data_IF_431440007641
#
_entry.id   IF_431440007641
#
_cell.length_a   1.000
_cell.length_b   1.000
_cell.length_c   1.000
_cell.angle_alpha   90.00
_cell.angle_beta   90.00
_cell.angle_gamma   90.00
#
_symmetry.space_group_name_H-M   'P 1'
#
loop_
_entity.id
_entity.type
_entity.pdbx_description
1 polymer ?
#
# COMPACT_ATOMS: atom_id res chain seq x y z
N UNK A 1 -6.92 1.56 16.85
CA UNK A 1 -7.07 1.22 16.25
C UNK A 1 -6.14 1.29 14.43
N UNK A 2 -6.35 0.99 13.94
CA UNK A 2 -5.42 0.89 12.21
C UNK A 2 -6.75 1.76 11.66
N UNK A 3 -6.62 2.29 10.81
CA UNK A 3 -7.96 2.44 9.99
C UNK A 3 -7.31 3.10 8.77
N UNK A 4 -6.31 3.67 8.39
CA UNK A 4 -5.41 4.11 6.51
C UNK A 4 -4.21 3.26 6.63
N UNK A 5 -4.17 2.57 5.56
CA UNK A 5 -2.98 2.35 5.35
C UNK A 5 -2.24 3.85 4.41
N UNK A 6 -0.31 3.93 5.31
CA UNK A 6 -0.15 4.63 4.18
C UNK A 6 1.27 4.42 4.10
N UNK A 7 1.27 4.53 2.58
CA UNK A 7 2.33 4.73 1.77
C UNK A 7 3.38 5.77 2.04
N UNK A 8 4.41 6.09 2.98
CA UNK A 8 5.33 7.04 2.95
C UNK A 8 6.25 7.02 1.57
N UNK A 9 6.63 7.54 0.85
CA UNK A 9 7.71 7.53 -0.02
C UNK A 9 9.33 8.46 0.26
N UNK A 10 10.32 7.73 1.10
CA UNK A 10 11.36 8.44 1.57
C UNK A 10 12.05 8.85 -0.11
N UNK A 11 11.87 10.18 -0.48
CA UNK A 11 12.73 10.29 -2.04
C UNK A 11 14.22 10.89 -1.17
N UNK A 12 14.88 9.84 -1.60
CA UNK A 12 16.32 10.85 -1.52
C UNK A 12 16.85 11.90 0.03
N UNK A 13 17.83 11.68 0.06
CA UNK A 13 18.51 12.55 0.83
C UNK A 13 18.81 14.42 0.99
N UNK A 14 18.95 14.60 -0.33
CA UNK A 14 19.18 15.51 -0.95
C UNK A 14 18.30 16.86 -2.31
N UNK A 15 16.81 15.94 -2.63
CA UNK A 15 16.09 16.64 -3.56
C UNK A 15 14.92 16.60 -3.37
N UNK A 16 13.92 17.05 -3.03
CA UNK A 16 12.14 18.23 -2.75
C UNK A 16 11.54 17.86 -4.27
N UNK A 17 10.95 16.25 -3.88
CA UNK A 17 9.73 15.86 -5.07
C UNK A 17 8.55 16.54 -4.94
N UNK A 18 7.89 17.50 -4.79
CA UNK A 18 6.93 18.18 -5.02
C UNK A 18 5.60 17.16 -5.36
N UNK A 19 4.49 16.92 -4.08
CA UNK A 19 3.49 15.61 -4.06
C UNK A 19 2.65 15.82 -5.82
N UNK A 20 2.38 16.55 -6.24
CA UNK A 20 2.40 16.57 -7.74
C UNK A 20 3.17 17.78 -8.38
N UNK A 21 3.89 17.12 -9.66
CA UNK A 21 3.85 17.74 -10.85
C UNK A 21 5.42 16.96 -11.49
N UNK A 22 5.23 17.16 -12.67
CA UNK A 22 6.55 15.93 -13.75
C UNK A 22 7.67 17.38 -13.88
N UNK A 23 8.62 17.65 -13.44
CA UNK A 23 9.80 18.03 -13.76
C UNK A 23 11.11 17.28 -13.35
N UNK A 24 12.03 17.34 -14.57
CA UNK A 24 13.24 17.06 -14.71
C UNK A 24 13.62 17.91 -13.86
N UNK A 25 14.83 17.58 -13.42
CA UNK A 25 15.83 18.15 -12.34
C UNK A 25 17.30 17.29 -12.33
N UNK A 26 17.80 17.60 -13.66
CA UNK A 26 19.18 17.38 -13.79
C UNK A 26 19.72 18.14 -12.43
N UNK A 27 20.95 17.12 -11.98
CA UNK A 27 22.20 17.41 -11.48
C UNK A 27 23.04 16.83 -10.89
N UNK A 28 23.35 15.85 -10.76
CA UNK A 28 24.94 14.53 -9.64
C UNK A 28 24.48 13.37 -9.40
N UNK A 29 24.77 12.49 -10.45
CA UNK A 29 24.65 10.76 -10.42
C UNK A 29 24.72 10.35 -9.42
N UNK A 30 23.97 10.03 -8.49
CA UNK A 30 23.95 8.72 -7.67
C UNK A 30 23.17 7.71 -7.73
N UNK A 31 23.04 6.56 -6.89
CA UNK A 31 22.74 5.63 -6.81
C UNK A 31 20.96 5.58 -6.41
N UNK A 32 19.61 5.36 -7.73
CA UNK A 32 18.46 5.88 -6.83
C UNK A 32 18.08 4.24 -5.90
N UNK A 33 18.09 4.82 -4.66
CA UNK A 33 17.48 4.72 -3.51
C UNK A 33 15.99 4.93 -3.41
N UNK A 34 14.84 4.05 -3.33
CA UNK A 34 13.79 4.63 -3.12
C UNK A 34 13.33 3.62 -1.78
N UNK A 35 12.78 4.55 -0.96
CA UNK A 35 12.29 3.83 0.21
C UNK A 35 11.25 4.13 0.62
N UNK A 36 9.64 3.17 0.56
CA UNK A 36 8.10 2.67 0.78
C UNK A 36 8.33 2.38 2.54
N UNK A 37 7.81 3.20 3.04
CA UNK A 37 7.82 3.01 4.71
C UNK A 37 6.56 2.87 4.97
N UNK A 38 5.83 1.86 5.01
CA UNK A 38 4.08 1.47 5.09
C UNK A 38 4.10 1.83 6.39
N UNK A 39 3.46 2.69 7.32
CA UNK A 39 3.25 3.13 8.74
C UNK A 39 1.71 4.15 8.66
N UNK A 40 1.59 3.64 9.69
CA UNK A 40 -0.04 3.88 10.17
C UNK A 40 0.29 5.40 11.00
N UNK A 41 -0.23 6.18 11.02
CA UNK A 41 -0.42 7.50 12.11
C UNK A 41 -1.69 8.22 12.73
N UNK A 42 -1.97 8.31 13.89
CA UNK A 42 -3.03 8.57 14.32
C UNK A 42 -2.85 10.30 14.46
N UNK A 43 -3.48 11.16 13.82
CA UNK A 43 -3.31 12.57 14.07
C UNK A 43 -3.18 13.04 14.88
N UNK A 44 -2.47 13.47 16.27
CA UNK A 44 -2.31 14.19 17.27
C UNK A 44 -0.78 13.87 18.33
N UNK A 45 -0.18 15.16 17.80
CA UNK A 45 0.89 15.47 18.54
C UNK A 45 1.47 17.30 18.10
N UNK A 46 1.50 18.16 18.83
CA UNK A 46 2.08 18.80 18.65
C UNK A 46 4.00 19.44 18.97
N UNK A 47 4.21 18.43 19.51
CA UNK A 47 5.64 18.38 19.84
C UNK A 47 6.58 18.25 18.75
N UNK A 48 7.13 19.43 17.66
CA UNK A 48 8.06 19.59 17.17
C UNK A 48 9.53 18.84 17.58
N UNK A 49 9.89 17.88 17.41
CA UNK A 49 11.38 17.73 18.02
C UNK A 49 12.01 18.09 16.67
N UNK A 50 13.38 18.14 16.40
CA UNK A 50 13.93 18.96 15.27
C UNK A 50 14.64 17.80 14.40
N UNK A 51 14.70 16.98 14.66
CA UNK A 51 15.64 15.89 14.26
C UNK A 51 14.31 14.94 13.42
N UNK A 52 14.00 14.99 12.21
CA UNK A 52 13.60 13.38 11.15
C UNK A 52 13.11 14.09 9.77
N UNK A 53 13.68 13.79 8.76
CA UNK A 53 13.93 14.21 6.85
C UNK A 53 12.41 13.54 6.80
N UNK A 54 11.59 12.79 7.65
CA UNK A 54 10.37 12.15 7.41
C UNK A 54 9.06 13.67 7.55
N UNK A 55 9.57 14.35 7.95
CA UNK A 55 8.80 15.59 7.85
C UNK A 55 8.59 16.29 6.70
N UNK A 56 9.18 15.84 5.19
CA UNK A 56 8.87 16.20 3.94
C UNK A 56 8.49 15.37 2.92
N UNK A 57 8.14 14.17 3.56
CA UNK A 57 7.56 13.09 2.64
C UNK A 57 6.13 13.40 2.36
N UNK A 58 5.50 12.76 0.81
CA UNK A 58 4.07 12.69 0.63
C UNK A 58 3.55 11.49 1.30
N UNK A 59 2.10 11.88 1.69
CA UNK A 59 1.62 10.46 2.26
C UNK A 59 0.69 9.93 1.59
N UNK A 60 0.79 8.89 1.03
CA UNK A 60 -0.70 8.01 -0.01
C UNK A 60 -1.10 7.42 0.80
N UNK A 61 -2.44 7.68 1.47
CA UNK A 61 -3.07 7.39 2.47
C UNK A 61 -4.30 6.77 1.14
N UNK A 62 -4.91 5.66 1.33
CA UNK A 62 -5.87 4.73 0.89
C UNK A 62 -7.19 4.03 2.21
N UNK A 63 -7.89 4.67 1.93
CA UNK A 63 -9.03 4.31 3.28
C UNK A 63 -9.15 2.61 3.68
N UNK A 64 -9.16 2.55 5.05
CA UNK A 64 -9.68 1.14 5.18
C UNK A 64 -11.27 1.37 6.39
N UNK A 65 -11.65 0.27 6.88
CA UNK A 65 -12.61 0.02 7.36
C UNK A 65 -13.15 1.28 8.63
N UNK A 66 -12.23 1.35 9.45
CA UNK A 66 -11.88 1.95 10.18
C UNK A 66 -12.48 3.74 10.10
N UNK A 67 -12.05 3.65 8.79
CA UNK A 67 -12.04 5.34 8.40
C UNK A 67 -13.55 5.25 7.74
N UNK A 68 -14.30 4.62 7.28
CA UNK A 68 -15.52 4.33 6.88
C UNK A 68 -16.36 4.28 8.38
N UNK A 69 -15.61 3.80 9.34
CA UNK A 69 -16.72 3.63 10.66
C UNK A 69 -16.73 5.47 10.99
N UNK A 70 -15.89 6.30 10.68
CA UNK A 70 -15.93 7.97 11.67
C UNK A 70 -16.38 8.81 9.99
N UNK A 71 -15.73 9.92 9.56
CA UNK A 71 -16.47 10.56 8.71
C UNK A 71 -15.11 10.24 7.36
N UNK A 72 -15.91 9.84 6.27
CA UNK A 72 -14.70 9.23 4.95
C UNK A 72 -14.75 10.67 4.38
N UNK A 73 -15.34 11.67 4.10
CA UNK A 73 -14.93 12.60 3.26
C UNK A 73 -14.30 13.55 4.09
N UNK A 74 -14.31 13.88 5.32
CA UNK A 74 -13.12 14.56 5.79
C UNK A 74 -11.73 13.61 5.32
N UNK A 75 -11.14 12.79 5.21
CA UNK A 75 -10.05 12.29 5.20
C UNK A 75 -9.68 12.82 3.76
N UNK A 76 -10.45 12.95 3.04
CA UNK A 76 -10.60 12.89 1.47
C UNK A 76 -10.80 14.85 1.51
N UNK A 77 -10.61 15.54 2.50
CA UNK A 77 -11.29 17.31 1.86
C UNK A 77 -9.82 17.86 1.36
N UNK A 78 -10.56 18.42 0.68
CA UNK A 78 -9.27 19.45 0.01
C UNK A 78 -8.43 20.26 0.68
N UNK A 79 -9.33 20.77 1.67
CA UNK A 79 -9.50 21.44 3.34
C UNK A 79 -7.52 21.14 3.86
N UNK A 80 -7.80 19.70 3.45
CA UNK A 80 -6.81 18.65 4.45
C UNK A 80 -5.14 19.30 3.75
N UNK A 81 -5.57 19.02 2.36
CA UNK A 81 -4.27 19.18 1.98
C UNK A 81 -3.73 20.94 1.81
N UNK A 82 -5.14 22.13 2.09
CA UNK A 82 -3.96 23.18 2.53
C UNK A 82 -3.46 23.23 4.33
N UNK A 83 -3.58 22.50 4.91
CA UNK A 83 -3.24 22.10 6.13
C UNK A 83 -1.79 21.40 6.07
N UNK A 84 -2.28 20.39 5.95
CA UNK A 84 -0.61 19.25 5.35
C UNK A 84 -0.91 19.01 3.47
N UNK A 85 -0.05 19.72 3.01
CA UNK A 85 0.40 19.64 1.46
C UNK A 85 0.34 17.76 0.77
N UNK A 86 1.04 17.24 1.85
CA UNK A 86 1.80 16.39 1.68
C UNK A 86 0.74 15.05 1.80
N UNK A 87 -0.61 15.36 2.45
CA UNK A 87 -1.81 14.34 2.72
C UNK A 87 -2.72 14.02 1.41
N UNK A 88 -2.32 13.09 0.45
CA UNK A 88 -3.19 12.00 -0.46
C UNK A 88 -3.63 11.01 -0.31
N UNK A 89 -5.36 11.06 0.32
CA UNK A 89 -6.19 9.76 0.34
C UNK A 89 -7.42 10.47 -0.54
N UNK A 90 -7.81 9.46 -1.42
CA UNK A 90 -8.38 9.60 -2.05
C UNK A 90 -9.06 8.02 -1.49
N UNK A 91 -9.89 7.79 -2.51
CA UNK A 91 -10.89 6.40 -2.68
C UNK A 91 -9.96 5.05 -3.17
N UNK A 92 -9.95 5.96 -4.51
CA UNK A 92 -8.89 4.92 -6.07
C UNK A 92 -8.03 5.91 -6.49
N UNK A 93 -6.76 5.56 -6.90
CA UNK A 93 -6.13 6.69 -7.52
C UNK A 93 -4.74 5.73 -8.08
N UNK A 94 -4.09 6.27 -9.02
CA UNK A 94 -2.98 5.48 -10.16
C UNK A 94 -2.15 6.24 -9.98
N UNK A 95 -1.01 5.81 -9.49
CA UNK A 95 0.40 7.11 -9.39
C UNK A 95 1.72 6.17 -10.26
N UNK A 96 2.15 7.00 -11.51
CA UNK A 96 3.21 6.38 -12.28
C UNK A 96 4.28 7.01 -11.65
N UNK A 97 5.37 6.52 -11.12
CA UNK A 97 6.92 6.43 -10.75
C UNK A 97 8.06 6.35 -11.46
N UNK A 98 9.09 7.02 -12.09
CA UNK A 98 9.72 6.71 -12.92
C UNK A 98 11.15 6.43 -11.85
N UNK A 99 11.62 4.91 -12.39
CA UNK A 99 13.02 4.34 -11.50
C UNK A 99 14.08 4.57 -12.33
N UNK A 100 14.05 6.13 -13.11
CA UNK A 100 15.17 6.35 -14.02
C UNK A 100 15.77 7.06 -13.10
N UNK A 101 17.07 7.23 -12.93
CA UNK A 101 18.35 8.16 -13.03
C UNK A 101 18.59 8.90 -13.70
N UNK A 102 19.40 10.49 -13.77
CA UNK A 102 19.69 11.24 -14.64
C UNK A 102 20.65 11.04 -15.59
N UNK A 103 21.25 9.59 -14.53
CA UNK A 103 22.35 8.74 -15.70
C UNK A 103 22.04 7.94 -16.85
N UNK A 104 21.04 7.36 -16.42
CA UNK A 104 20.17 6.18 -17.00
C UNK A 104 19.42 6.83 -18.90
N UNK A 105 20.20 7.53 -19.27
CA UNK A 105 19.92 8.09 -20.48
C UNK A 105 18.81 6.74 -21.55
N UNK A 106 17.73 7.36 -21.98
CA UNK A 106 16.82 6.48 -22.57
C UNK A 106 15.74 5.62 -21.99
N UNK A 107 16.26 5.20 -20.73
CA UNK A 107 15.53 4.89 -19.56
C UNK A 107 14.35 5.34 -19.38
N UNK A 108 12.72 4.39 -19.87
CA UNK A 108 11.71 4.44 -19.67
C UNK A 108 10.69 3.87 -18.65
N UNK A 109 11.86 3.04 -17.72
CA UNK A 109 11.12 1.85 -16.49
C UNK A 109 10.44 3.19 -15.38
N UNK A 110 9.72 2.37 -14.99
CA UNK A 110 8.54 3.24 -14.03
C UNK A 110 8.12 1.63 -13.24
N UNK A 111 7.11 2.26 -12.48
CA UNK A 111 6.46 1.64 -11.46
C UNK A 111 5.13 2.21 -11.31
N UNK A 112 3.62 1.48 -11.53
CA UNK A 112 2.81 1.79 -11.33
C UNK A 112 1.90 1.14 -9.75
N UNK A 113 1.56 2.06 -9.47
CA UNK A 113 0.80 1.82 -8.00
C UNK A 113 -0.73 2.31 -8.54
N UNK A 114 -1.55 1.26 -7.98
CA UNK A 114 -3.08 1.20 -8.44
C UNK A 114 -3.57 1.51 -6.34
N UNK A 115 -4.33 2.21 -6.24
CA UNK A 115 -4.42 2.50 -5.14
C UNK A 115 -6.29 2.01 -5.02
N UNK A 116 -6.54 1.11 -4.19
CA UNK A 116 -8.15 0.50 -4.50
C UNK A 116 -9.10 0.56 -3.23
N UNK A 117 -10.41 0.78 -3.05
CA UNK A 117 -10.94 1.16 -1.88
C UNK A 117 -11.57 -0.42 -1.72
N UNK A 118 -10.44 -1.23 -0.67
CA UNK A 118 -11.45 -2.55 -0.36
C UNK A 118 -12.23 -2.39 0.36
N UNK A 119 -13.00 -1.72 1.19
CA UNK A 119 -13.85 -1.47 2.55
C UNK A 119 -15.26 -2.21 2.26
N UNK A 120 -15.95 -0.94 0.72
CA UNK A 120 -17.11 -1.79 0.41
C UNK A 120 -16.58 -3.46 -0.68
N UNK A 121 -16.01 -3.83 -0.43
CA UNK A 121 -16.18 -5.66 -1.21
C UNK A 121 -16.78 -6.33 0.06
N UNK A 122 -15.99 -6.15 1.37
CA UNK A 122 -16.64 -6.82 2.74
C UNK A 122 -18.09 -7.01 3.11
N UNK A 123 -18.79 -8.21 2.64
CA UNK A 123 -20.65 -8.08 2.58
C UNK A 123 -20.92 -8.05 3.75
N UNK A 124 -20.05 -8.55 5.34
CA UNK A 124 -20.16 -8.06 6.81
C UNK A 124 -20.39 -6.54 6.82
N UNK A 125 -19.98 -5.78 6.52
CA UNK A 125 -19.77 -4.24 6.61
C UNK A 125 -21.54 -3.55 6.06
N UNK A 126 -22.11 -4.34 5.26
CA UNK A 126 -23.13 -3.68 4.89
C UNK A 126 -24.50 -5.25 5.43
N UNK A 127 -24.29 -5.63 6.16
CA UNK A 127 -25.41 -6.88 6.78
C UNK A 127 -26.24 -5.89 7.83
N UNK A 128 -27.66 -6.02 7.71
CA UNK A 128 -28.34 -5.70 8.74
C UNK A 128 -28.33 -6.26 10.27
N UNK A 129 -27.31 -7.20 10.39
CA UNK A 129 -26.29 -7.52 11.53
C UNK A 129 -25.41 -6.56 12.21
N UNK A 130 -24.65 -6.30 11.22
CA UNK A 130 -23.58 -4.99 11.88
C UNK A 130 -23.90 -4.02 12.37
N UNK A 131 -22.82 -3.83 14.02
CA UNK A 131 -22.79 -3.19 15.32
C UNK A 131 -22.32 -1.83 15.10
N UNK A 132 -20.93 -1.43 13.77
CA UNK A 132 -20.88 -0.25 13.59
C UNK A 132 -21.84 0.41 12.33
N UNK A 133 -21.65 1.25 12.17
CA UNK A 133 -22.20 2.66 11.39
C UNK A 133 -21.22 2.76 10.26
N UNK A 134 -21.32 2.48 8.98
CA UNK A 134 -20.55 2.70 8.26
C UNK A 134 -21.03 3.86 7.30
N UNK A 135 -19.74 5.05 6.87
CA UNK A 135 -20.49 6.10 5.94
C UNK A 135 -19.98 5.80 4.77
N UNK A 136 -21.28 5.74 3.89
CA UNK A 136 -21.12 5.10 2.23
C UNK A 136 -21.13 6.32 1.64
N UNK A 137 -21.45 7.70 2.39
CA UNK A 137 -21.56 8.74 1.40
C UNK A 137 -20.82 9.08 0.24
N UNK A 138 -21.34 9.48 -0.77
CA UNK A 138 -19.96 9.44 -2.29
C UNK A 138 -20.10 8.59 -3.25
N UNK A 139 -20.44 7.17 -2.64
CA UNK A 139 -20.76 6.05 -3.33
C UNK A 139 -21.80 5.95 -3.96
N UNK A 140 -21.33 5.32 -5.16
CA UNK A 140 -22.74 4.82 -5.73
C UNK A 140 -23.33 3.55 -5.20
N UNK A 141 -24.32 3.02 -6.03
CA UNK A 141 -24.68 1.62 -5.24
C UNK A 141 -23.69 0.52 -5.11
N UNK A 142 -23.73 -0.30 -3.61
CA UNK A 142 -22.42 -1.48 -3.76
C UNK A 142 -21.96 -2.05 -4.75
N UNK A 143 -23.31 -2.44 -5.62
CA UNK A 143 -22.66 -3.32 -6.45
C UNK A 143 -22.39 -2.65 -7.99
N UNK A 144 -22.75 -1.24 -8.55
CA UNK A 144 -22.16 -0.42 -9.46
C UNK A 144 -20.95 0.06 -9.01
N UNK A 145 -20.70 0.33 -7.80
CA UNK A 145 -19.07 0.64 -7.04
C UNK A 145 -18.44 -0.61 -7.21
N UNK A 146 -18.46 -1.53 -7.03
CA UNK A 146 -17.55 -3.13 -6.90
C UNK A 146 -17.18 -3.26 -8.29
N UNK A 147 -18.24 -2.87 -9.30
CA UNK A 147 -18.07 -3.18 -10.79
C UNK A 147 -17.35 -2.41 -11.57
N UNK A 148 -17.18 -1.53 -11.05
CA UNK A 148 -16.84 0.14 -11.84
C UNK A 148 -15.42 -0.27 -11.45
N UNK A 149 -15.24 -0.33 -9.90
CA UNK A 149 -13.81 -0.17 -9.45
C UNK A 149 -12.52 -1.88 -10.45
N UNK A 150 -13.50 -3.02 -10.10
CA UNK A 150 -12.80 -3.87 -10.70
C UNK A 150 -12.47 -3.74 -12.32
N UNK A 151 -13.32 -3.17 -12.87
CA UNK A 151 -13.36 -2.57 -14.30
C UNK A 151 -12.09 -1.64 -14.69
N UNK A 152 -12.41 -0.70 -13.75
CA UNK A 152 -11.17 0.16 -13.67
C UNK A 152 -10.06 -0.69 -13.36
N UNK A 153 -9.39 -1.06 -12.66
CA UNK A 153 -8.57 -1.80 -12.30
C UNK A 153 -7.95 -2.87 -13.26
N UNK A 154 -9.15 -3.48 -13.47
CA UNK A 154 -8.36 -4.21 -15.01
C UNK A 154 -8.10 -3.54 -16.17
N UNK A 155 -8.35 -2.70 -16.80
CA UNK A 155 -9.01 -2.45 -17.76
C UNK A 155 -6.80 -1.11 -17.42
N UNK A 156 -6.76 -0.48 -16.45
CA UNK A 156 -5.60 0.34 -16.27
C UNK A 156 -4.15 -1.11 -15.97
N UNK A 157 -4.79 -1.96 -15.62
CA UNK A 157 -3.79 -3.57 -15.43
C UNK A 157 -3.36 -3.53 -16.59
N UNK A 158 -4.32 -3.65 -17.59
CA UNK A 158 -3.59 -4.17 -18.87
C UNK A 158 -3.53 -3.58 -19.53
N UNK A 159 -3.36 -2.12 -19.76
CA UNK A 159 -2.97 -0.94 -20.61
C UNK A 159 -1.33 -0.96 -20.45
N UNK A 160 -1.05 -0.64 -18.50
CA UNK A 160 -0.22 -0.66 -18.43
C UNK A 160 1.11 -1.64 -19.00
N UNK A 161 2.19 -0.79 -19.04
CA UNK A 161 3.69 -1.02 -19.11
C UNK A 161 4.59 -1.24 -18.35
N UNK A 162 4.28 -0.58 -17.26
CA UNK A 162 5.00 -0.74 -16.08
C UNK A 162 6.02 -1.71 -15.80
N UNK A 163 7.63 -1.57 -15.27
CA UNK A 163 8.15 -2.55 -14.98
C UNK A 163 7.87 -3.16 -13.39
N UNK A 164 7.00 -2.56 -12.65
CA UNK A 164 6.69 -3.29 -11.62
C UNK A 164 4.76 -2.71 -11.44
N UNK A 165 4.23 -3.69 -11.26
CA UNK A 165 2.73 -3.32 -11.16
C UNK A 165 2.43 -3.45 -9.31
N UNK A 166 2.21 -2.44 -8.53
CA UNK A 166 1.49 -2.42 -7.19
C UNK A 166 0.14 -2.06 -6.93
N UNK A 167 -0.36 -3.28 -6.31
CA UNK A 167 -1.62 -2.60 -6.07
C UNK A 167 -1.62 -2.79 -4.74
N UNK A 168 -2.64 -1.54 -4.16
CA UNK A 168 -2.56 -0.98 -2.15
C UNK A 168 -3.98 -0.89 -2.11
N UNK A 169 -4.47 -1.76 -0.61
CA UNK A 169 -5.59 -1.78 -0.30
C UNK A 169 -5.64 -2.23 0.85
N UNK A 170 -6.75 -1.97 1.18
CA UNK A 170 -6.49 -2.15 3.52
C UNK A 170 -6.64 -3.65 3.31
N UNK A 171 -7.70 -4.48 2.86
CA UNK A 171 -7.81 -5.44 3.43
C UNK A 171 -6.79 -6.68 2.99
N UNK A 172 -7.22 -7.82 3.49
CA UNK A 172 -5.88 -8.92 3.06
C UNK A 172 -6.93 -10.03 2.19
N UNK A 173 -5.83 -10.07 1.10
CA UNK A 173 -6.21 -10.94 0.29
C UNK A 173 -5.60 -12.69 0.70
N UNK A 174 -4.02 -12.36 0.83
CA UNK A 174 -3.85 -13.60 1.90
C UNK A 174 -3.00 -13.75 2.98
N UNK A 175 -3.72 -13.86 4.27
CA UNK A 175 -3.54 -13.30 5.57
C UNK A 175 -2.81 -14.63 6.57
N UNK A 176 -2.05 -14.55 7.60
CA UNK A 176 -1.61 -15.59 8.73
C UNK A 176 -2.40 -14.76 9.91
N UNK A 177 -2.91 -13.59 9.79
CA UNK A 177 -3.14 -12.73 10.74
C UNK A 177 -4.41 -13.01 11.36
N UNK A 178 -5.33 -12.34 12.61
CA UNK A 178 -6.16 -12.52 13.07
C UNK A 178 -7.79 -12.28 12.39
N UNK A 179 -7.90 -11.71 11.21
CA UNK A 179 -8.84 -11.38 10.09
C UNK A 179 -8.44 -12.65 9.19
N UNK A 180 -7.66 -13.00 8.61
CA UNK A 180 -7.32 -13.79 7.70
C UNK A 180 -7.74 -13.39 6.29
N UNK A 181 -7.70 -14.35 5.27
CA UNK A 181 -8.05 -14.31 3.85
C UNK A 181 -9.61 -13.16 3.82
N UNK A 182 -9.82 -12.66 2.66
CA UNK A 182 -11.24 -11.60 2.92
C UNK A 182 -11.58 -12.13 1.82
N UNK A 183 -12.72 -13.06 1.84
CA UNK A 183 -13.41 -13.99 0.72
C UNK A 183 -13.73 -13.08 -0.51
N UNK A 184 -14.66 -12.28 -0.44
CA UNK A 184 -15.00 -11.51 -1.56
C UNK A 184 -13.60 -10.82 -2.52
N UNK A 185 -12.26 -10.16 -1.89
CA UNK A 185 -11.40 -9.71 -2.59
C UNK A 185 -10.16 -11.35 -2.95
N UNK A 186 -10.65 -12.65 -2.63
CA UNK A 186 -10.26 -13.64 -3.23
C UNK A 186 -10.77 -14.20 -4.53
N UNK A 187 -12.55 -13.90 -4.34
CA UNK A 187 -13.35 -14.13 -5.29
C UNK A 187 -12.83 -13.49 -6.86
N UNK A 188 -12.98 -12.12 -5.82
CA UNK A 188 -13.34 -10.76 -7.14
C UNK A 188 -11.75 -10.56 -7.49
N UNK A 189 -11.31 -10.29 -6.50
CA UNK A 189 -9.98 -9.15 -7.02
C UNK A 189 -8.55 -10.39 -7.13
N UNK A 190 -8.34 -11.11 -6.84
CA UNK A 190 -7.09 -11.93 -7.37
C UNK A 190 -7.05 -12.36 -8.44
N UNK A 191 -8.33 -12.81 -8.95
CA UNK A 191 -8.24 -13.18 -10.20
C UNK A 191 -7.78 -11.90 -10.97
N UNK A 192 -8.22 -10.88 -11.28
CA UNK A 192 -7.24 -10.11 -12.21
C UNK A 192 -6.28 -9.41 -11.40
N UNK A 193 -5.30 -9.95 -10.47
CA UNK A 193 -3.80 -9.62 -9.76
C UNK A 193 -3.25 -11.09 -10.60
N UNK A 194 -3.99 -12.09 -10.45
CA UNK A 194 -3.06 -13.16 -10.88
C UNK A 194 -3.09 -12.95 -12.59
N UNK A 195 -4.11 -12.69 -13.86
CA UNK A 195 -4.21 -11.89 -15.11
C UNK A 195 -2.97 -11.28 -15.06
N UNK A 196 -2.83 -10.06 -14.34
CA UNK A 196 -2.48 -9.15 -15.22
C UNK A 196 -0.72 -8.99 -14.66
N UNK A 197 -0.55 -10.40 -13.82
CA UNK A 197 0.96 -10.59 -13.44
C UNK A 197 1.32 -9.41 -12.36
N UNK A 198 0.23 -9.19 -11.42
CA UNK A 198 0.58 -7.65 -10.59
C UNK A 198 2.00 -8.28 -9.57
N UNK A 199 2.94 -7.50 -9.31
CA UNK A 199 4.13 -7.49 -8.03
C UNK A 199 3.81 -7.86 -6.77
N UNK A 200 3.47 -7.04 -6.61
CA UNK A 200 2.86 -7.14 -5.04
C UNK A 200 1.66 -6.21 -5.24
N UNK A 201 0.89 -7.21 -3.87
CA UNK A 201 -0.19 -6.64 -3.56
C UNK A 201 0.22 -6.39 -1.73
N UNK A 202 0.04 -5.03 -1.68
CA UNK A 202 0.47 -4.51 -0.54
C UNK A 202 -0.83 -3.73 0.42
N UNK A 203 -1.28 -4.36 1.68
CA UNK A 203 -2.38 -4.15 2.28
C UNK A 203 -1.70 -3.79 4.26
N UNK A 204 -2.94 -4.01 4.99
CA UNK A 204 -2.88 -3.63 5.85
C UNK A 204 -4.05 -4.36 6.90
N UNK A 205 -5.39 -3.76 7.72
CA UNK A 205 -5.84 -4.96 8.00
C UNK A 205 -5.88 -5.48 9.44
N UNK A 206 -4.68 -6.69 9.06
CA UNK A 206 -4.22 -7.41 9.98
C UNK A 206 -3.30 -7.03 10.76
N UNK A 207 -3.21 -6.65 11.95
CA UNK A 207 -2.73 -6.34 12.89
C UNK A 207 -0.98 -6.72 12.65
N UNK A 208 -0.40 -7.12 12.04
CA UNK A 208 0.85 -8.38 11.89
C UNK A 208 1.48 -7.51 10.95
N UNK A 209 3.09 -8.31 10.57
CA UNK A 209 3.62 -7.90 9.61
C UNK A 209 3.92 -9.44 8.75
N UNK A 210 3.47 -8.95 7.39
CA UNK A 210 3.95 -10.49 6.50
C UNK A 210 4.17 -10.45 4.99
N UNK A 211 4.92 -11.26 4.50
CA UNK A 211 4.95 -11.46 3.26
C UNK A 211 4.61 -13.15 2.81
N UNK A 212 3.73 -13.35 2.08
CA UNK A 212 3.25 -14.28 1.58
C UNK A 212 3.29 -14.09 -0.01
N UNK A 213 3.97 -15.33 -0.58
CA UNK A 213 3.95 -15.51 -2.45
C UNK A 213 2.96 -16.27 -2.82
N UNK A 214 1.91 -16.24 -3.50
CA UNK A 214 1.38 -17.31 -4.48
C UNK A 214 2.13 -17.80 -4.83
N UNK A 215 1.96 -19.20 -5.30
CA UNK A 215 3.07 -20.35 -5.84
C UNK A 215 2.66 -20.40 -7.56
N UNK A 216 1.35 -20.29 -7.32
CA UNK A 216 0.77 -20.33 -8.88
C UNK A 216 0.96 -19.31 -10.09
N UNK A 217 0.62 -17.76 -9.23
CA UNK A 217 1.17 -16.49 -10.19
C UNK A 217 2.28 -15.70 -10.06
N UNK A 218 3.12 -16.25 -8.57
CA UNK A 218 4.16 -15.14 -8.07
C UNK A 218 3.73 -14.15 -7.64
N UNK A 219 2.31 -13.82 -7.13
CA UNK A 219 1.61 -11.95 -6.61
C UNK A 219 2.57 -12.24 -5.04
N UNK A 220 3.41 -11.11 -4.83
CA UNK A 220 3.55 -11.30 -3.36
C UNK A 220 2.55 -10.41 -2.63
N UNK A 221 2.06 -10.93 -1.52
CA UNK A 221 1.56 -10.33 -0.51
C UNK A 221 2.36 -9.89 0.55
N UNK A 222 2.15 -8.58 0.72
CA UNK A 222 2.76 -7.79 1.62
C UNK A 222 1.86 -7.09 2.94
N UNK A 223 1.51 -7.88 4.20
CA UNK A 223 1.01 -7.10 4.42
C UNK A 223 1.79 -6.42 5.52
N UNK A 224 1.64 -4.81 5.99
CA UNK A 224 2.10 -4.11 6.92
C UNK A 224 1.12 -2.94 7.98
N UNK A 225 0.35 -4.15 8.69
CA UNK A 225 -0.84 -3.69 9.32
C UNK A 225 -0.28 -3.47 11.15
N UNK A 226 0.94 -3.63 11.41
CA UNK A 226 1.48 -3.69 12.68
C UNK A 226 2.12 -2.15 13.15
N UNK A 227 1.85 -1.22 12.39
CA UNK A 227 2.40 0.53 13.14
C UNK A 227 1.59 0.67 14.03
N UNK A 228 0.57 0.27 14.40
CA UNK A 228 0.01 0.80 15.80
C UNK A 228 -0.58 -0.10 16.53
N UNK A 229 -1.70 -0.71 16.91
CA UNK A 229 -2.14 -2.02 17.49
C UNK A 229 -1.44 -3.19 16.85
N UNK A 230 -0.94 -4.14 17.88
CA UNK A 230 -0.06 -5.26 16.99
C UNK A 230 -0.32 -6.52 18.12
N UNK A 231 0.06 -7.64 17.99
CA UNK A 231 -0.09 -8.99 19.23
C UNK A 231 -1.69 -9.08 19.02
N UNK A 232 -2.63 -9.17 17.84
CA UNK A 232 -3.54 -10.07 17.74
C UNK A 232 -3.48 -11.13 17.29
N UNK A 233 -2.35 -11.80 17.30
CA UNK A 233 -1.96 -13.41 16.83
C UNK A 233 -1.29 -13.77 15.30
N UNK A 234 -0.50 -14.40 15.18
CA UNK A 234 -0.35 -15.18 14.13
C UNK A 234 -0.98 -16.45 13.69
N UNK A 235 -2.12 -17.05 13.61
CA UNK A 235 -3.04 -18.16 13.25
C UNK A 235 -2.02 -18.69 12.96
N UNK A 236 -2.10 -20.41 14.01
CA UNK A 236 -1.58 -21.64 13.32
C UNK A 236 -2.00 -21.91 12.54
N UNK A 237 -2.14 -21.62 11.00
CA UNK A 237 -3.28 -22.23 10.33
C UNK A 237 -1.92 -23.80 9.64
N UNK A 238 -2.87 -24.85 9.54
CA UNK A 238 -2.66 -25.95 8.59
C UNK A 238 -1.86 -26.10 7.10
N UNK A 239 -2.06 -24.70 6.65
CA UNK A 239 -1.82 -24.13 5.54
C UNK A 239 -0.93 -22.85 5.59
N UNK A 240 -0.07 -23.38 5.42
CA UNK A 240 1.49 -22.46 5.58
C UNK A 240 1.68 -22.19 4.13
N UNK A 241 0.82 -22.53 3.10
CA UNK A 241 1.66 -22.45 1.75
C UNK A 241 2.08 -21.15 1.39
N UNK A 242 3.64 -20.86 0.55
CA UNK A 242 3.44 -19.75 0.40
C UNK A 242 4.27 -18.72 1.58
N UNK A 243 4.00 -18.80 2.60
CA UNK A 243 4.21 -18.38 3.67
C UNK A 243 6.26 -18.29 3.78
N UNK A 244 7.07 -16.71 3.71
CA UNK A 244 7.81 -16.66 3.74
C UNK A 244 8.34 -15.95 5.09
N UNK A 245 7.42 -15.00 5.68
CA UNK A 245 7.46 -14.35 6.56
C UNK A 245 6.10 -14.31 7.35
N UNK A 246 5.85 -13.83 8.81
CA UNK A 246 4.80 -13.63 9.59
C UNK A 246 5.57 -13.08 10.79
N UNK A 247 5.05 -11.75 11.20
CA UNK A 247 5.84 -11.76 12.51
C UNK A 247 4.23 -10.61 13.48
N UNK A 248 4.20 -11.35 14.65
CA UNK A 248 3.22 -11.05 15.78
C UNK A 248 3.64 -10.05 16.57
N UNK A 249 3.90 -8.20 15.83
CA UNK A 249 4.59 -7.19 16.69
C UNK A 249 4.77 -5.44 16.01
N UNK A 250 4.95 -5.03 16.24
CA UNK A 250 5.09 -3.57 15.82
C UNK A 250 6.37 -3.23 14.79
N UNK A 251 5.33 -2.52 13.90
CA UNK A 251 6.82 -2.48 12.82
C UNK A 251 6.06 -2.43 11.57
N UNK A 252 6.83 -2.08 10.78
CA UNK A 252 6.42 -1.46 8.72
C UNK A 252 7.22 -2.10 8.00
N UNK A 253 7.13 -2.00 6.86
CA UNK A 253 7.56 -2.78 5.46
C UNK A 253 8.22 -1.85 4.90
N UNK A 254 9.19 -1.68 4.81
CA UNK A 254 10.30 -0.83 3.74
C UNK A 254 10.61 -1.37 2.29
N UNK A 255 10.29 -0.70 1.38
CA UNK A 255 10.50 -1.53 -0.12
C UNK A 255 11.25 0.06 -1.09
N UNK A 256 12.40 -0.91 -1.69
CA UNK A 256 13.42 -0.19 -2.03
C UNK A 256 13.14 -0.88 -4.08
N UNK A 257 12.81 -0.15 -4.85
CA UNK A 257 13.12 -0.39 -6.23
C UNK A 257 14.24 0.23 -6.89
N UNK A 258 14.33 -0.82 -7.79
CA UNK A 258 15.00 -0.04 -8.90
C UNK A 258 14.32 -0.79 -10.13
N UNK A 259 15.05 -0.75 -11.41
CA UNK A 259 14.19 -1.29 -12.94
C UNK A 259 14.44 -2.65 -12.82
N UNK A 260 15.20 -3.45 -12.36
CA UNK A 260 15.02 -4.47 -11.97
C UNK A 260 15.24 -5.58 -10.72
N UNK A 261 15.36 -4.23 -9.70
CA UNK A 261 15.42 -5.23 -8.43
C UNK A 261 14.72 -4.81 -7.44
N UNK A 262 14.12 -5.24 -6.43
CA UNK A 262 12.96 -4.85 -5.61
C UNK A 262 13.75 -5.41 -4.04
N UNK A 263 14.06 -4.86 -3.24
CA UNK A 263 14.38 -5.29 -1.92
C UNK A 263 12.67 -4.98 -1.02
N UNK A 264 12.42 -5.80 -0.50
CA UNK A 264 11.75 -5.57 0.62
C UNK A 264 11.95 -6.24 1.96
N UNK A 265 11.96 -5.09 3.20
CA UNK A 265 12.13 -5.51 4.12
C UNK A 265 11.29 -4.86 5.28
N UNK A 266 11.21 -5.88 6.33
CA UNK A 266 10.56 -5.73 7.60
C UNK A 266 11.21 -5.08 8.58
N UNK A 267 10.87 -4.23 9.42
CA UNK A 267 11.26 -3.57 10.34
C UNK A 267 10.43 -3.31 11.79
N UNK A 268 11.19 -3.58 12.98
CA UNK A 268 9.89 -4.13 14.28
C UNK A 268 9.99 -2.37 14.78
N UNK A 269 9.42 -2.52 16.03
CA UNK A 269 8.70 -0.92 16.62
C UNK A 269 10.06 -0.45 16.79
N UNK A 270 11.26 -1.12 17.11
CA UNK A 270 12.87 -0.28 17.57
C UNK A 270 13.51 -0.15 15.79
N UNK A 271 12.80 -0.22 15.17
CA UNK A 271 13.71 -0.05 13.75
C UNK A 271 14.73 -1.13 13.42
N UNK A 272 14.52 -2.45 13.80
CA UNK A 272 15.38 -3.63 13.68
C UNK A 272 14.95 -4.49 12.51
N UNK A 273 15.88 -4.17 11.16
CA UNK A 273 15.67 -5.18 10.20
C UNK A 273 15.61 -6.80 10.69
N UNK A 274 13.88 -6.96 10.61
CA UNK A 274 13.21 -8.30 10.87
C UNK A 274 13.07 -9.31 9.87
N UNK A 275 13.19 -9.23 8.68
CA UNK A 275 13.13 -10.19 7.51
C UNK A 275 13.58 -8.92 6.21
N UNK A 276 14.33 -10.09 5.23
CA UNK A 276 14.96 -9.41 4.12
C UNK A 276 13.86 -10.29 2.84
N UNK A 277 13.69 -9.38 1.82
CA UNK A 277 12.98 -10.55 0.43
C UNK A 277 14.00 -9.75 -0.71
N UNK A 278 14.65 -10.29 -1.67
CA UNK A 278 15.30 -10.12 -3.18
C UNK A 278 14.70 -10.62 -3.92
N UNK A 279 13.75 -9.70 -4.63
CA UNK A 279 12.73 -9.89 -5.94
C UNK A 279 13.28 -9.23 -7.29
N UNK A 280 13.98 -9.89 -8.11
CA UNK A 280 14.63 -9.86 -9.53
C UNK A 280 13.53 -9.91 -10.78
N UNK A 281 13.40 -9.12 -11.59
CA UNK A 281 12.99 -8.99 -12.79
C UNK A 281 14.01 -9.69 -13.67
N UNK A 282 14.24 -10.56 -14.41
CA UNK A 282 14.71 -10.70 -15.72
C UNK A 282 15.19 -9.73 -16.65
N UNK A 283 16.03 -9.26 -17.16
CA UNK A 283 16.28 -8.41 -17.99
C UNK A 283 15.83 -8.84 -19.78
N UNK A 284 14.34 -8.28 -20.24
CA UNK A 284 13.93 -9.04 -21.84
C UNK A 284 14.97 -7.96 -22.62
#
# INVERSE_FOLDING_TARGET
MVSTINLWWLLRWDKWVPCWGSRSLSALGITSTILALLGWTIFSSPHRSPTFTLLQVCRLGVLGNHDYMGDVLSQMDPYIQLRDDRWICQREYHLQYSLCTDSMKGCKMHVDFFFIDTTPFVDDYWAASQTHTFDWRGLASREEQLRNQLQSLNDKLETSTANWKVVVGHHTIRSMGYHGDTPELVKNLLPILKKHRVDLYVNGHDHTLQHIKDQDSGVHFVTSGGGSKAWDGVRSSENTEGVLFAYDGQGFAAISMGPHELLLSFHDGLGNTIYTAHLHKSRH
#
